data_IF_200690908382
#
_entry.id   IF_200690908382
#
_cell.length_a   1.000
_cell.length_b   1.000
_cell.length_c   1.000
_cell.angle_alpha   90.00
_cell.angle_beta   90.00
_cell.angle_gamma   90.00
#
_symmetry.space_group_name_H-M   'P 1'
#
loop_
_entity.id
_entity.type
_entity.pdbx_description
1 polymer ?
#
# COMPACT_ATOMS: atom_id res chain seq x y z
N UNK A 1 -12.72 16.04 17.81
CA UNK A 1 -12.14 14.84 17.22
C UNK A 1 -12.30 14.83 15.69
N UNK A 2 -10.36 15.15 15.49
CA UNK A 2 -10.46 15.78 14.21
C UNK A 2 -10.24 14.68 13.28
N UNK A 3 -11.77 14.78 12.45
CA UNK A 3 -11.66 13.47 11.47
C UNK A 3 -11.21 13.22 10.13
N UNK A 4 -10.56 14.48 10.17
CA UNK A 4 -9.39 14.32 8.87
C UNK A 4 -7.94 13.62 9.54
N UNK A 5 -7.45 13.59 10.47
CA UNK A 5 -6.16 13.16 11.02
C UNK A 5 -6.71 11.37 10.97
N UNK A 6 -8.06 11.09 11.59
CA UNK A 6 -8.20 9.57 11.62
C UNK A 6 -8.32 9.33 9.99
N UNK A 7 -9.26 9.89 9.54
CA UNK A 7 -8.26 9.78 7.34
C UNK A 7 -7.02 9.32 7.34
N UNK A 8 -5.94 10.69 7.37
CA UNK A 8 -5.21 10.45 7.43
C UNK A 8 -4.51 8.77 7.92
N UNK A 9 -4.69 8.36 9.26
CA UNK A 9 -4.12 7.40 9.46
C UNK A 9 -4.31 6.12 9.61
N UNK A 10 -5.98 5.86 8.75
CA UNK A 10 -5.89 4.70 8.24
C UNK A 10 -5.36 4.86 6.54
N UNK A 11 -5.15 5.71 5.73
CA UNK A 11 -4.21 6.07 4.55
C UNK A 11 -3.35 5.39 4.69
N UNK A 12 -2.69 5.82 5.84
CA UNK A 12 -0.90 5.64 6.34
C UNK A 12 -0.75 3.89 6.22
N UNK A 13 -1.39 3.55 7.20
CA UNK A 13 -1.56 2.10 7.20
C UNK A 13 -2.08 0.99 5.63
N UNK A 14 -2.03 1.63 5.07
CA UNK A 14 -2.05 1.22 3.82
C UNK A 14 -1.07 1.52 2.76
N UNK A 15 -0.30 2.34 2.98
CA UNK A 15 0.44 3.41 2.14
C UNK A 15 2.09 1.95 2.25
N UNK A 16 2.10 0.85 2.46
CA UNK A 16 3.17 0.12 1.64
C UNK A 16 3.33 -0.15 0.51
N UNK A 17 4.86 -0.50 0.51
CA UNK A 17 5.44 -1.10 -1.23
C UNK A 17 4.36 -2.41 -1.70
N UNK A 18 4.20 -3.29 -1.09
CA UNK A 18 3.33 -4.39 -0.89
C UNK A 18 2.00 -4.46 -1.46
N UNK A 19 1.34 -3.05 -0.73
CA UNK A 19 -0.17 -2.93 -1.78
C UNK A 19 -0.04 -1.72 -2.80
N UNK A 20 1.33 -1.36 -3.31
CA UNK A 20 1.19 -0.91 -4.51
C UNK A 20 1.43 -1.91 -6.15
N UNK A 21 0.75 -1.10 -6.72
CA UNK A 21 0.47 -1.69 -8.07
C UNK A 21 1.78 -2.53 -8.70
N UNK A 22 2.80 -1.39 -8.56
CA UNK A 22 3.82 -1.49 -9.00
C UNK A 22 5.10 -2.82 -8.03
N UNK A 23 4.20 -3.05 -7.28
CA UNK A 23 5.30 -4.26 -6.73
C UNK A 23 5.39 -5.33 -7.47
N UNK A 24 6.53 -6.18 -7.22
CA UNK A 24 6.24 -7.52 -8.14
C UNK A 24 7.42 -8.16 -7.24
N UNK A 25 7.08 -9.40 -6.56
CA UNK A 25 7.79 -10.37 -5.89
C UNK A 25 8.26 -11.40 -6.78
N UNK A 26 9.53 -11.60 -7.26
CA UNK A 26 10.37 -12.31 -7.41
C UNK A 26 10.64 -13.99 -6.93
N UNK A 27 10.57 -15.01 -7.40
CA UNK A 27 11.15 -16.32 -7.19
C UNK A 27 12.12 -16.67 -7.38
N UNK A 28 13.75 -16.85 -6.75
CA UNK A 28 14.41 -16.67 -7.02
C UNK A 28 15.01 -17.99 -6.55
N UNK A 29 16.14 -18.65 -6.93
CA UNK A 29 16.78 -19.81 -6.57
C UNK A 29 17.44 -20.02 -4.86
N UNK A 30 17.51 -18.59 -4.54
CA UNK A 30 18.09 -18.34 -3.28
C UNK A 30 16.76 -17.90 -2.26
N UNK A 31 15.58 -17.62 -2.81
CA UNK A 31 14.40 -17.08 -1.83
C UNK A 31 13.47 -16.23 -2.95
N UNK A 32 13.06 -15.22 -1.56
CA UNK A 32 11.71 -14.62 -2.36
C UNK A 32 12.62 -12.74 -2.78
N UNK A 33 12.54 -12.17 -4.29
CA UNK A 33 13.20 -10.89 -4.37
C UNK A 33 12.00 -10.09 -4.61
N UNK A 34 11.96 -8.79 -4.18
CA UNK A 34 11.01 -7.69 -4.41
C UNK A 34 11.29 -6.66 -5.24
N UNK A 35 10.68 -6.55 -6.24
CA UNK A 35 11.14 -5.40 -7.34
C UNK A 35 10.06 -4.49 -7.28
N UNK A 36 10.33 -3.20 -7.81
CA UNK A 36 9.19 -2.07 -8.08
C UNK A 36 9.70 -2.28 -10.05
N UNK A 37 8.45 -2.67 -10.10
CA UNK A 37 8.14 -2.51 -11.57
C UNK A 37 8.53 -1.00 -12.26
N UNK A 38 8.14 -0.38 -11.67
CA UNK A 38 7.99 1.35 -12.02
C UNK A 38 9.33 1.79 -11.83
N UNK A 39 10.65 1.49 -11.44
CA UNK A 39 11.92 2.23 -11.31
C UNK A 39 12.67 1.25 -11.04
N UNK A 40 12.27 -0.01 -10.90
CA UNK A 40 13.40 -1.36 -11.46
C UNK A 40 14.15 -1.38 -10.39
N UNK A 41 14.25 -0.86 -9.35
CA UNK A 41 15.14 -1.20 -8.07
C UNK A 41 14.47 -2.50 -6.97
N UNK A 42 15.45 -2.22 -6.15
CA UNK A 42 14.53 -4.11 -5.06
C UNK A 42 14.36 -2.77 -3.99
N UNK A 43 12.91 -3.30 -3.57
CA UNK A 43 12.26 -3.32 -2.65
C UNK A 43 11.62 -4.21 -1.21
N UNK A 44 11.49 -3.69 -0.52
CA UNK A 44 10.61 -4.23 0.51
C UNK A 44 9.50 -3.95 0.57
N UNK A 45 8.69 -5.18 1.17
CA UNK A 45 7.18 -4.83 1.53
C UNK A 45 6.53 -4.07 2.21
N UNK A 46 7.47 -3.52 3.39
CA UNK A 46 6.86 -2.67 4.41
C UNK A 46 7.48 -1.33 3.80
N UNK A 47 8.35 -1.44 2.74
CA UNK A 47 8.36 0.18 2.64
C UNK A 47 7.45 1.24 1.72
N UNK A 48 7.51 2.27 2.03
CA UNK A 48 7.43 3.64 1.95
C UNK A 48 7.46 4.56 0.90
N UNK A 49 7.00 4.41 -0.08
CA UNK A 49 7.27 5.62 -1.41
C UNK A 49 6.20 6.47 -1.53
N UNK A 50 6.61 7.90 -2.00
CA UNK A 50 5.89 8.65 -2.31
C UNK A 50 5.21 8.77 -3.35
N UNK A 51 5.79 7.84 -4.12
CA UNK A 51 5.21 7.29 -5.46
C UNK A 51 4.08 6.12 -5.46
N UNK A 52 4.07 5.84 -4.11
CA UNK A 52 2.44 4.87 -3.90
C UNK A 52 1.54 5.09 -4.91
N UNK A 53 0.91 4.02 -5.10
CA UNK A 53 -0.40 3.84 -6.33
C UNK A 53 -1.06 2.45 -5.80
N UNK A 54 -1.92 2.37 -4.91
CA UNK A 54 -2.73 1.07 -4.19
C UNK A 54 -3.57 0.52 -5.92
N UNK A 55 -3.41 -0.88 -5.50
CA UNK A 55 -4.23 -1.57 -6.04
C UNK A 55 -5.58 -1.61 -6.42
N UNK A 56 -6.21 -1.94 -6.89
CA UNK A 56 -7.88 -1.85 -6.84
C UNK A 56 -8.26 -2.80 -5.93
N UNK A 57 -7.74 -3.89 -5.35
CA UNK A 57 -8.24 -4.52 -4.30
C UNK A 57 -7.96 -3.12 -2.68
N UNK A 58 -6.81 -2.77 -2.74
CA UNK A 58 -6.95 -2.21 -1.68
C UNK A 58 -7.44 -0.74 -1.80
N UNK A 59 -7.47 -0.18 -2.69
CA UNK A 59 -8.63 1.13 -3.07
C UNK A 59 -9.97 0.36 -2.33
N UNK A 60 -10.49 -0.73 -2.94
CA UNK A 60 -11.80 -1.05 -2.19
C UNK A 60 -11.77 -1.50 -0.79
N UNK A 61 -10.79 -2.05 -0.17
CA UNK A 61 -10.29 -2.30 1.22
C UNK A 61 -10.47 -0.50 2.31
N UNK A 62 -9.97 0.15 1.35
CA UNK A 62 -9.57 1.93 2.28
C UNK A 62 -11.12 2.35 1.76
N UNK A 63 -11.54 2.19 1.02
CA UNK A 63 -13.17 2.83 0.85
C UNK A 63 -13.58 1.84 2.16
N UNK A 64 -13.90 0.62 1.82
CA UNK A 64 -14.80 0.12 3.22
C UNK A 64 -14.58 0.31 4.59
N UNK A 65 -13.24 0.82 5.33
CA UNK A 65 -12.26 1.22 6.32
C UNK A 65 -13.11 2.71 6.53
N UNK A 66 -13.14 3.97 5.44
CA UNK A 66 -13.37 5.09 5.08
C UNK A 66 -14.73 5.12 5.38
N UNK A 67 -15.55 4.46 4.88
CA UNK A 67 -17.25 4.39 4.90
C UNK A 67 -17.70 3.86 6.15
N UNK A 68 -16.74 2.77 6.87
CA UNK A 68 -16.92 2.22 8.35
C UNK A 68 -16.40 3.71 9.38
N UNK A 69 -15.88 4.66 9.37
CA UNK A 69 -15.83 6.13 9.94
C UNK A 69 -16.81 6.87 9.66
N UNK A 70 -17.82 7.16 8.68
CA UNK A 70 -19.09 7.90 8.42
C UNK A 70 -19.92 7.83 9.06
N UNK A 71 -20.19 5.97 9.10
CA UNK A 71 -21.40 5.74 9.78
C UNK A 71 -21.24 5.78 11.50
N UNK A 72 -19.79 5.68 11.89
CA UNK A 72 -19.95 6.48 13.60
C UNK A 72 -19.92 7.55 14.18
#
# INVERSE_FOLDING_TARGET
MDLSKRREEILDRFRACATCRHFQPVKEKKGMRYLCSRLQYETKPDYQFRCWNPKEQVVQLMKKKLGELEEE
#
